data_IF_629877551854
#
_entry.id   IF_629877551854
#
_cell.length_a   1.000
_cell.length_b   1.000
_cell.length_c   1.000
_cell.angle_alpha   90.00
_cell.angle_beta   90.00
_cell.angle_gamma   90.00
#
_symmetry.space_group_name_H-M   'P 1'
#
loop_
_entity.id
_entity.type
_entity.pdbx_description
1 polymer ?
#
# COMPACT_ATOMS: atom_id res chain seq x y z
N UNK A 1 -8.96 -3.67 15.69
CA UNK A 1 -10.35 -3.68 14.49
C UNK A 1 -9.85 -5.52 14.22
N UNK A 2 -10.92 -6.18 14.34
CA UNK A 2 -10.67 -7.56 13.40
C UNK A 2 -11.54 -8.36 13.03
N UNK A 3 -11.24 -8.83 11.26
CA UNK A 3 -12.44 -9.84 10.48
C UNK A 3 -13.76 -8.47 10.16
N UNK A 4 -13.12 -7.71 9.81
CA UNK A 4 -14.10 -6.44 9.39
C UNK A 4 -14.50 -7.04 7.65
N UNK A 5 -15.56 -6.59 7.28
CA UNK A 5 -16.41 -6.97 6.11
C UNK A 5 -16.76 -6.44 5.43
N UNK A 6 -16.45 -5.46 4.51
CA UNK A 6 -17.18 -3.95 3.73
C UNK A 6 -16.98 -4.87 2.38
N UNK A 7 -18.45 -4.12 2.01
CA UNK A 7 -18.36 -4.46 0.34
C UNK A 7 -19.27 -3.65 -0.37
N UNK A 8 -18.79 -3.21 -1.28
CA UNK A 8 -20.09 -1.91 -2.43
C UNK A 8 -19.18 -2.72 -3.37
N UNK A 9 -20.19 -1.86 -5.29
CA UNK A 9 -19.70 -2.52 -6.43
C UNK A 9 -18.34 -1.41 -6.54
N UNK A 10 -17.81 -2.36 -7.70
CA UNK A 10 -16.74 -1.96 -7.89
C UNK A 10 -16.70 -0.40 -8.84
N UNK A 11 -17.67 0.07 -9.00
CA UNK A 11 -17.64 0.97 -10.24
C UNK A 11 -18.20 2.42 -9.41
N UNK A 12 -18.49 1.87 -7.88
CA UNK A 12 -18.94 3.18 -6.66
C UNK A 12 -17.91 4.04 -6.59
N UNK A 13 -17.84 5.27 -6.83
CA UNK A 13 -17.02 6.83 -6.41
C UNK A 13 -16.80 6.81 -5.24
N UNK A 14 -16.24 6.78 -4.09
CA UNK A 14 -15.39 7.37 -2.93
C UNK A 14 -15.90 6.68 -1.77
N UNK A 15 -16.31 5.46 -2.12
CA UNK A 15 -16.40 4.15 -1.40
C UNK A 15 -15.23 4.13 -0.47
N UNK A 16 -14.24 4.92 0.07
CA UNK A 16 -13.36 4.31 1.28
C UNK A 16 -13.58 3.09 2.13
N UNK A 17 -12.92 2.21 2.46
CA UNK A 17 -13.34 1.04 3.53
C UNK A 17 -13.09 1.46 4.44
N UNK A 18 -11.97 2.03 4.85
CA UNK A 18 -11.34 2.00 5.99
C UNK A 18 -10.47 3.20 6.12
N UNK A 19 -10.62 4.82 6.70
CA UNK A 19 -9.88 5.41 6.52
C UNK A 19 -9.25 5.84 7.94
N UNK A 20 -7.80 6.08 8.00
CA UNK A 20 -7.13 6.04 9.37
C UNK A 20 -6.20 7.75 9.38
N UNK A 21 -6.29 8.51 10.21
CA UNK A 21 -6.22 9.83 10.30
C UNK A 21 -5.39 9.97 11.67
N UNK A 22 -4.71 10.71 12.16
CA UNK A 22 -4.29 11.36 13.18
C UNK A 22 -5.10 10.79 14.28
N UNK A 23 -4.38 10.68 15.72
CA UNK A 23 -2.97 10.11 16.14
C UNK A 23 -3.51 9.07 15.97
N UNK A 24 -2.72 7.88 15.75
CA UNK A 24 -2.77 6.17 15.58
C UNK A 24 -2.37 5.43 16.44
N UNK A 25 -2.66 4.55 17.02
CA UNK A 25 -2.00 3.33 17.69
C UNK A 25 -2.44 1.76 17.12
N UNK A 26 -3.25 1.43 15.67
CA UNK A 26 -4.39 1.31 15.29
C UNK A 26 -3.74 -0.60 14.96
N UNK A 27 -4.48 -1.23 15.06
CA UNK A 27 -3.67 -2.40 14.29
C UNK A 27 -5.60 -2.80 14.02
N UNK A 28 -5.56 -3.57 12.53
CA UNK A 28 -6.60 -4.37 11.44
C UNK A 28 -5.95 -5.32 11.26
N UNK A 29 -6.87 -6.20 11.82
CA UNK A 29 -6.43 -7.57 11.24
C UNK A 29 -7.80 -8.42 10.60
N UNK A 30 -7.03 -9.90 10.00
CA UNK A 30 -8.23 -10.83 9.23
C UNK A 30 -9.48 -10.11 9.15
N UNK A 31 -9.35 -9.00 7.52
CA UNK A 31 -10.71 -7.95 7.14
C UNK A 31 -10.76 -7.73 5.66
N UNK A 32 -11.93 -8.05 4.59
CA UNK A 32 -11.79 -8.37 3.75
C UNK A 32 -12.53 -6.68 3.55
N UNK A 33 -12.98 -5.92 2.25
CA UNK A 33 -12.67 -4.66 2.07
C UNK A 33 -13.09 -4.77 0.34
N UNK A 34 -13.88 -4.68 0.04
CA UNK A 34 -13.81 -4.77 -1.60
C UNK A 34 -15.05 -3.34 -2.22
N UNK A 35 -14.41 -2.94 -2.60
CA UNK A 35 -15.02 -1.38 -3.08
C UNK A 35 -14.64 -0.69 -4.41
N UNK A 36 -15.21 0.39 -4.61
CA UNK A 36 -14.47 1.24 -5.50
C UNK A 36 -13.97 2.28 -5.92
N UNK A 37 -12.95 2.61 -4.44
CA UNK A 37 -12.44 3.23 -3.78
C UNK A 37 -10.82 2.94 -3.03
N UNK A 38 -10.22 3.48 -2.11
CA UNK A 38 -9.61 3.26 -1.45
C UNK A 38 -9.75 2.02 -0.87
N UNK A 39 -9.13 1.05 -0.46
CA UNK A 39 -9.49 -0.28 0.73
C UNK A 39 -8.96 0.32 1.87
N UNK A 40 -7.82 1.24 2.17
CA UNK A 40 -7.96 1.37 3.36
C UNK A 40 -6.85 2.93 3.46
N UNK A 41 -7.33 3.91 3.23
CA UNK A 41 -6.91 5.33 3.12
C UNK A 41 -5.97 6.00 4.16
N UNK A 42 -5.04 6.36 4.23
CA UNK A 42 -4.03 6.89 5.82
C UNK A 42 -3.90 8.04 5.35
N UNK A 43 -4.50 8.94 6.23
CA UNK A 43 -4.43 10.15 6.25
C UNK A 43 -2.87 10.79 6.80
N UNK A 44 -2.51 12.24 6.83
CA UNK A 44 -1.91 12.53 8.03
C UNK A 44 -1.46 12.44 9.19
N UNK A 45 -0.25 12.32 9.62
CA UNK A 45 -0.01 11.96 10.90
C UNK A 45 -0.79 10.58 11.95
N UNK A 46 -0.82 9.99 11.02
CA UNK A 46 -1.23 8.34 10.95
C UNK A 46 0.39 8.11 11.57
N UNK A 47 -0.22 7.46 12.91
CA UNK A 47 1.06 6.55 13.52
C UNK A 47 0.90 5.06 13.91
N UNK A 48 2.05 4.36 14.21
CA UNK A 48 1.85 3.14 14.60
C UNK A 48 0.37 2.31 13.75
N UNK A 49 0.78 2.00 12.84
CA UNK A 49 -0.41 1.47 12.03
C UNK A 49 -0.27 -0.24 11.38
N UNK A 50 -0.78 -1.44 12.04
CA UNK A 50 -0.32 -2.68 11.26
C UNK A 50 -1.45 -3.16 11.13
N UNK A 51 -1.19 -3.56 9.82
CA UNK A 51 -2.22 -4.21 9.28
C UNK A 51 -2.17 -5.66 9.26
N UNK A 52 -2.70 -6.62 9.31
CA UNK A 52 -2.67 -8.02 8.95
C UNK A 52 -3.43 -8.83 8.38
N UNK A 53 -3.33 -9.60 7.05
CA UNK A 53 -4.08 -10.22 6.43
C UNK A 53 -5.42 -9.88 6.34
N UNK A 54 -5.22 -8.94 5.37
CA UNK A 54 -6.31 -8.28 4.58
C UNK A 54 -6.91 -8.76 3.28
N UNK A 55 -8.04 -8.94 2.94
CA UNK A 55 -8.14 -9.08 1.44
C UNK A 55 -9.22 -7.85 0.84
N UNK A 56 -8.25 -6.63 0.19
CA UNK A 56 -8.50 -5.94 -0.64
C UNK A 56 -9.19 -6.16 -1.96
N UNK A 57 -10.24 -5.85 -2.48
CA UNK A 57 -10.37 -5.56 -4.01
C UNK A 57 -11.67 -5.89 -4.37
N UNK A 58 -12.72 -5.68 -5.79
CA UNK A 58 -12.10 -4.79 -6.37
C UNK A 58 -11.69 -3.13 -5.44
N UNK A 59 -10.99 -2.42 -6.40
CA UNK A 59 -11.22 -0.95 -6.25
C UNK A 59 -9.78 -0.61 -6.36
N UNK A 60 -9.45 1.12 -5.10
CA UNK A 60 -8.38 1.38 -5.26
C UNK A 60 -7.40 0.31 -4.10
N UNK A 61 -6.63 0.18 -3.74
CA UNK A 61 -5.51 -0.28 -3.07
C UNK A 61 -5.47 0.44 -1.63
N UNK A 62 -4.62 -0.30 -1.03
CA UNK A 62 -3.93 0.59 0.39
C UNK A 62 -3.46 1.94 -0.17
N UNK A 63 -4.18 3.22 0.52
CA UNK A 63 -3.53 4.40 0.07
C UNK A 63 -2.69 5.40 1.04
N UNK A 64 -1.64 5.59 0.64
CA UNK A 64 -1.19 6.94 1.76
C UNK A 64 -1.85 8.37 1.43
N UNK A 65 -2.93 9.11 1.74
CA UNK A 65 -3.01 10.59 1.18
C UNK A 65 -4.31 10.94 1.35
N UNK A 66 -4.95 12.37 1.46
CA UNK A 66 -3.66 13.63 0.29
C UNK A 66 -3.07 14.10 1.48
N UNK A 67 -1.98 13.65 1.21
CA UNK A 67 -1.15 14.58 2.24
C UNK A 67 -0.27 16.08 1.84
N UNK A 68 0.07 16.50 1.92
CA UNK A 68 1.07 18.18 1.38
C UNK A 68 -0.39 19.63 1.78
N UNK A 69 -1.42 19.09 1.87
CA UNK A 69 -2.47 19.94 1.70
C UNK A 69 -1.75 21.56 3.06
N UNK A 70 -1.12 21.33 3.97
CA UNK A 70 -0.95 22.78 4.48
C UNK A 70 0.91 22.33 4.50
N UNK A 71 1.36 23.99 4.82
CA UNK A 71 2.89 24.04 5.00
C UNK A 71 3.72 23.30 6.02
N UNK A 72 2.77 22.85 7.14
CA UNK A 72 3.43 21.82 8.27
C UNK A 72 2.16 21.16 8.19
N UNK A 73 2.79 19.85 7.94
CA UNK A 73 1.52 18.68 8.02
C UNK A 73 2.52 17.51 8.68
N UNK A 74 1.62 16.85 9.50
CA UNK A 74 2.34 15.59 10.26
C UNK A 74 2.43 14.40 9.37
N UNK A 75 3.68 14.06 9.25
CA UNK A 75 4.06 12.52 7.90
C UNK A 75 3.42 11.54 8.54
N UNK A 76 2.85 10.50 7.95
CA UNK A 76 2.82 9.33 8.10
C UNK A 76 4.37 8.38 8.63
N UNK A 77 3.59 7.85 9.94
CA UNK A 77 5.34 6.70 10.07
C UNK A 77 4.98 5.73 10.74
N UNK A 78 5.47 4.39 10.84
CA UNK A 78 5.45 3.02 11.27
C UNK A 78 3.94 2.53 11.02
N UNK A 79 3.80 2.15 9.88
CA UNK A 79 3.23 1.57 9.29
C UNK A 79 3.62 0.38 8.51
N UNK A 80 2.46 -0.92 9.03
CA UNK A 80 3.14 -2.36 8.74
C UNK A 80 1.81 -2.77 7.85
N UNK A 81 2.03 -3.14 6.20
CA UNK A 81 1.27 -4.34 5.98
C UNK A 81 1.68 -5.83 6.10
N UNK A 82 0.77 -6.90 6.86
CA UNK A 82 1.79 -8.19 6.49
C UNK A 82 0.63 -8.98 5.75
N UNK A 83 0.55 -10.16 4.84
CA UNK A 83 0.34 -11.46 4.72
C UNK A 83 -1.22 -10.88 4.41
N UNK A 84 -1.46 -9.72 3.41
CA UNK A 84 -2.48 -9.37 2.64
C UNK A 84 -2.34 -9.53 1.31
N UNK A 85 -4.00 -9.70 0.42
CA UNK A 85 -4.35 -9.96 -0.27
C UNK A 85 -4.95 -9.24 -1.53
N UNK A 86 -4.31 -8.53 -2.23
CA UNK A 86 -5.02 -7.56 -3.42
C UNK A 86 -5.36 -8.05 -4.51
N UNK A 87 -6.77 -8.03 -4.80
CA UNK A 87 -7.12 -8.13 -6.18
C UNK A 87 -8.04 -7.21 -7.16
N UNK A 88 -6.95 -7.45 -8.65
CA UNK A 88 -8.30 -6.01 -9.29
C UNK A 88 -8.17 -4.59 -8.90
N UNK A 89 -7.21 -3.74 -7.95
CA UNK A 89 -6.78 -2.48 -7.64
C UNK A 89 -6.23 -1.33 -8.63
N UNK A 90 -6.70 -0.34 -8.71
CA UNK A 90 -5.75 1.00 -9.44
C UNK A 90 -5.11 2.01 -8.82
N UNK A 91 -4.33 2.88 -9.18
CA UNK A 91 -2.78 3.23 -8.61
C UNK A 91 -2.95 4.77 -8.68
N UNK A 92 -2.79 5.44 -7.01
CA UNK A 92 -2.63 6.77 -7.22
C UNK A 92 -1.41 7.55 -6.60
N UNK A 93 -0.94 8.55 -6.80
CA UNK A 93 0.50 9.33 -6.49
C UNK A 93 0.19 10.24 -5.41
N UNK A 94 1.54 10.25 -4.43
CA UNK A 94 1.40 11.63 -3.34
C UNK A 94 2.87 11.77 -3.16
N UNK A 95 3.06 13.55 -2.76
CA UNK A 95 4.00 13.97 -2.93
C UNK A 95 4.95 14.53 -1.27
N UNK A 96 4.48 13.54 -0.63
CA UNK A 96 5.15 13.42 1.14
C UNK A 96 6.47 12.10 1.16
N UNK A 97 7.21 12.91 1.86
CA UNK A 97 8.61 12.19 2.31
C UNK A 97 7.81 10.54 3.40
N UNK A 98 7.89 9.68 2.38
CA UNK A 98 7.59 8.21 3.09
C UNK A 98 8.84 7.84 3.32
N UNK A 99 8.91 7.31 4.85
CA UNK A 99 10.15 6.68 5.41
C UNK A 99 9.83 5.31 5.76
N UNK A 100 10.90 4.56 6.30
CA UNK A 100 10.61 3.27 6.98
C UNK A 100 9.59 2.43 6.66
N UNK A 101 9.33 2.15 5.23
CA UNK A 101 8.12 0.94 4.89
C UNK A 101 8.61 -0.48 4.50
N UNK A 102 7.91 -1.19 5.46
CA UNK A 102 8.13 -2.40 5.26
C UNK A 102 7.34 -3.25 4.48
N UNK A 103 7.36 -4.25 3.47
CA UNK A 103 6.85 -4.98 2.90
C UNK A 103 7.30 -6.34 2.72
N UNK A 104 6.16 -7.00 3.47
CA UNK A 104 6.73 -8.86 3.88
C UNK A 104 5.87 -10.12 3.81
N UNK A 105 6.41 -11.21 2.65
CA UNK A 105 5.59 -11.99 2.42
C UNK A 105 4.25 -11.95 1.73
N UNK A 106 4.42 -11.31 0.31
CA UNK A 106 3.05 -11.16 -0.27
C UNK A 106 3.66 -11.97 -1.61
N UNK A 107 1.95 -12.74 -1.83
CA UNK A 107 2.02 -13.73 -3.05
C UNK A 107 0.89 -12.90 -4.01
N UNK A 108 0.98 -13.37 -5.03
CA UNK A 108 -0.70 -13.42 -5.57
C UNK A 108 -0.29 -13.39 -7.50
N UNK A 109 -1.27 -12.48 -7.80
CA UNK A 109 -1.57 -12.14 -9.36
C UNK A 109 -1.86 -10.36 -9.43
N UNK A 110 -1.25 -10.30 -10.68
CA UNK A 110 -1.59 -8.59 -10.60
C UNK A 110 -2.68 -8.39 -11.64
N UNK A 111 -3.18 -7.78 -11.81
CA UNK A 111 -4.40 -7.03 -12.94
C UNK A 111 -3.56 -6.48 -14.04
N UNK A 112 -2.62 -5.54 -13.52
CA UNK A 112 -1.96 -4.83 -14.53
C UNK A 112 -0.43 -5.41 -14.56
N UNK A 113 0.51 -5.17 -15.69
CA UNK A 113 1.49 -5.75 -15.53
C UNK A 113 2.63 -5.00 -14.90
N UNK A 114 2.53 -3.61 -13.83
CA UNK A 114 3.00 -3.54 -13.19
C UNK A 114 2.37 -3.92 -11.68
N UNK A 115 2.98 -4.65 -11.30
CA UNK A 115 2.26 -5.06 -9.60
C UNK A 115 2.60 -3.82 -8.68
N UNK A 116 3.94 -3.78 -8.57
CA UNK A 116 4.33 -2.77 -7.29
C UNK A 116 4.68 -1.33 -8.21
N UNK A 117 4.19 -0.13 -7.59
CA UNK A 117 4.79 1.58 -8.51
C UNK A 117 4.94 2.12 -7.21
N UNK A 118 6.40 2.02 -6.98
CA UNK A 118 6.58 3.82 -6.26
C UNK A 118 7.05 4.69 -6.98
N UNK A 119 6.22 6.12 -6.79
CA UNK A 119 6.05 6.70 -7.74
C UNK A 119 6.09 7.86 -6.73
N UNK A 120 7.58 8.03 -5.87
CA UNK A 120 7.66 9.21 -4.84
C UNK A 120 8.31 10.44 -5.91
N UNK A 121 8.30 12.03 -5.15
CA UNK A 121 8.91 13.26 -5.27
C UNK A 121 10.16 13.17 -5.29
N UNK A 122 10.65 13.88 -6.65
CA UNK A 122 11.85 14.22 -7.07
C UNK A 122 12.52 15.10 -5.59
N UNK A 123 12.01 15.45 -4.64
CA UNK A 123 11.85 17.10 -3.66
C UNK A 123 11.96 16.11 -2.37
N UNK A 124 11.13 14.71 -2.72
CA UNK A 124 11.11 13.57 -1.06
C UNK A 124 11.23 12.63 -1.37
N UNK A 125 12.44 11.84 -1.55
CA UNK A 125 12.42 10.36 -2.20
C UNK A 125 12.01 9.82 -1.26
N UNK A 126 11.70 8.78 -0.87
CA UNK A 126 10.67 7.47 -0.23
C UNK A 126 12.62 6.86 -0.01
N UNK A 127 12.59 6.79 1.71
CA UNK A 127 13.85 6.09 2.20
C UNK A 127 13.56 5.12 3.21
N UNK A 128 14.32 4.36 3.49
CA UNK A 128 14.10 3.06 4.14
C UNK A 128 12.84 2.24 3.53
N UNK A 129 12.64 1.94 2.29
CA UNK A 129 11.89 0.95 2.12
C UNK A 129 12.24 -0.38 2.56
N UNK A 130 11.71 -1.74 2.57
CA UNK A 130 12.33 -2.78 2.61
C UNK A 130 11.20 -4.20 2.20
N UNK A 131 11.25 -4.83 1.73
CA UNK A 131 10.63 -6.32 0.86
C UNK A 131 11.16 -7.38 1.19
N UNK A 132 10.65 -8.23 1.20
CA UNK A 132 10.54 -9.51 1.86
C UNK A 132 10.16 -10.23 1.08
N UNK A 133 10.32 -11.30 0.65
CA UNK A 133 9.82 -12.19 0.21
C UNK A 133 8.43 -12.61 -0.21
N UNK A 134 8.79 -11.71 -1.71
CA UNK A 134 7.79 -11.14 -2.81
C UNK A 134 7.67 -11.94 -3.84
N UNK A 135 6.18 -12.40 -4.06
CA UNK A 135 6.27 -13.17 -5.27
C UNK A 135 4.99 -12.55 -5.96
N UNK A 136 4.76 -11.80 -7.26
CA UNK A 136 4.22 -11.49 -7.94
C UNK A 136 3.57 -11.74 -9.53
N UNK A 137 2.48 -12.01 -10.21
CA UNK A 137 2.32 -12.50 -11.21
C UNK A 137 1.37 -11.53 -12.08
N UNK A 138 1.51 -11.71 -13.33
CA UNK A 138 0.60 -11.36 -14.51
C UNK A 138 1.06 -11.96 -15.79
N UNK A 139 -0.77 -12.23 -15.83
CA UNK A 139 -0.96 -13.40 -17.14
C UNK A 139 0.39 -14.21 -17.48
N UNK A 140 0.03 -15.10 -16.07
CA UNK A 140 1.14 -16.42 -16.34
C UNK A 140 2.67 -16.15 -16.34
N UNK A 141 3.03 -14.72 -16.04
CA UNK A 141 4.47 -14.79 -16.16
C UNK A 141 4.75 -13.67 -14.72
N UNK A 142 6.18 -13.69 -14.24
CA UNK A 142 6.63 -12.81 -13.60
C UNK A 142 5.88 -11.20 -13.51
N UNK A 143 5.45 -10.22 -12.76
CA UNK A 143 4.69 -9.26 -12.78
C UNK A 143 6.07 -7.91 -13.05
N UNK A 144 5.55 -6.92 -13.02
CA UNK A 144 7.00 -5.82 -13.15
C UNK A 144 6.73 -4.62 -11.88
N UNK A 145 7.99 -4.32 -11.74
CA UNK A 145 7.91 -3.03 -10.65
C UNK A 145 8.61 -2.02 -11.10
N UNK A 146 7.70 -0.53 -10.70
CA UNK A 146 7.67 0.66 -11.28
C UNK A 146 8.58 1.73 -10.31
N UNK A 147 9.69 2.06 -10.24
CA UNK A 147 10.14 2.84 -8.80
C UNK A 147 10.66 4.43 -9.25
N UNK A 148 10.59 4.93 -9.06
CA UNK A 148 10.80 6.55 -9.01
C UNK A 148 10.75 7.14 -7.58
N UNK A 149 12.34 7.97 -7.25
CA UNK A 149 13.04 8.50 -6.46
C UNK A 149 12.65 7.70 -5.01
N UNK A 150 13.12 6.24 -4.75
CA UNK A 150 12.97 5.11 -3.49
C UNK A 150 14.28 4.91 -3.56
N UNK A 151 14.66 4.49 -2.46
CA UNK A 151 15.70 3.89 -1.49
C UNK A 151 15.38 2.73 -0.51
N UNK A 152 15.68 1.71 -0.53
CA UNK A 152 15.44 0.64 0.16
C UNK A 152 16.05 -1.00 -0.17
N UNK A 153 16.34 -1.42 0.40
CA UNK A 153 16.69 -3.40 0.85
C UNK A 153 15.51 -4.07 0.49
N UNK A 154 16.13 -5.22 -0.23
CA UNK A 154 15.16 -6.43 -0.44
C UNK A 154 15.92 -7.51 0.61
N UNK A 155 15.30 -8.45 0.52
CA UNK A 155 15.77 -9.05 1.36
C UNK A 155 15.08 -10.70 1.29
N UNK A 156 15.47 -12.17 1.29
CA UNK A 156 14.44 -13.20 0.29
C UNK A 156 14.32 -13.15 -0.73
N UNK A 157 13.06 -14.34 -1.43
CA UNK A 157 12.94 -14.20 -2.36
C UNK A 157 11.90 -12.85 -2.98
N UNK A 158 12.47 -12.02 -3.75
CA UNK A 158 11.54 -10.78 -4.30
C UNK A 158 11.25 -10.94 -5.64
N UNK A 159 10.09 -11.08 -6.37
CA UNK A 159 9.69 -11.46 -7.43
C UNK A 159 8.76 -10.61 -7.72
N UNK A 160 8.45 -9.83 -8.92
CA UNK A 160 9.35 -9.18 -10.01
C UNK A 160 10.51 -8.43 -9.22
N UNK A 161 11.58 -8.74 -9.84
CA UNK A 161 13.18 -7.97 -9.40
C UNK A 161 12.60 -6.55 -9.49
N UNK A 162 12.83 -6.28 -7.99
CA UNK A 162 12.77 -4.87 -7.83
C UNK A 162 13.75 -3.78 -7.82
N UNK A 163 13.66 -1.98 -7.73
CA UNK A 163 14.90 -1.53 -8.01
C UNK A 163 15.27 -0.98 -6.60
N UNK A 164 15.22 -1.98 -5.58
CA UNK A 164 15.72 -1.61 -4.45
C UNK A 164 17.10 -2.67 -4.45
N UNK A 165 18.31 -2.57 -3.96
CA UNK A 165 19.37 -3.27 -3.90
C UNK A 165 19.87 -2.89 -2.16
#
# INVERSE_FOLDING_TARGET
>A
MTRVNVSAACDSPNTDGIHVQQPSNVTIINSSISNGDDCISIGPGTSNLWMESITCGPGHRISIGRLGMQAEEDGVHNVAVKSSTFTETQNGVSGVKVREVAYEDIKGTSATEIAINFDCSPTNHCTGLSLKDINLTYKNHTAKVSCKNVEGTTSGVVEPSGCLA
#
